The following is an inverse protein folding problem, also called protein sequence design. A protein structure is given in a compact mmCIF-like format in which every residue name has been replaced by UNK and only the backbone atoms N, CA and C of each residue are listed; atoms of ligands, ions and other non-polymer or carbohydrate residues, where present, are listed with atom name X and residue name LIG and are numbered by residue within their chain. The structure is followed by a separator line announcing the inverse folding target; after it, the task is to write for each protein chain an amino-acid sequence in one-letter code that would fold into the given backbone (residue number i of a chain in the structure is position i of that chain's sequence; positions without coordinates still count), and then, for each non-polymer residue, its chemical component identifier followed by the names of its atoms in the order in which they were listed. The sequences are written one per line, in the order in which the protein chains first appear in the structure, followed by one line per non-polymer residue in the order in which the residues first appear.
data_IF_238115636313
#
_entry.id   IF_238115636313
#
_cell.length_a   1.000
_cell.length_b   1.000
_cell.length_c   1.000
_cell.angle_alpha   90.00
_cell.angle_beta   90.00
_cell.angle_gamma   90.00
#
_symmetry.space_group_name_H-M   'P 1'
#
loop_
_entity.id
_entity.type
_entity.pdbx_description
1 polymer ?
#
# COMPACT_ATOMS: atom_id res chain seq x y z
N UNK A 1 -23.83 -8.58 -11.33
CA UNK A 1 -22.62 -7.84 -10.93
C UNK A 1 -22.39 -8.21 -9.54
N UNK A 2 -21.26 -9.26 -9.22
CA UNK A 2 -21.13 -9.14 -8.03
C UNK A 2 -19.76 -8.36 -7.33
N UNK A 3 -20.65 -7.20 -6.84
CA UNK A 3 -19.64 -6.69 -6.38
C UNK A 3 -18.90 -6.55 -4.97
N UNK A 4 -17.35 -7.45 -5.12
CA UNK A 4 -16.66 -8.15 -4.32
C UNK A 4 -16.25 -6.93 -3.10
N UNK A 5 -17.19 -7.16 -2.38
CA UNK A 5 -16.69 -6.41 -1.03
C UNK A 5 -15.56 -5.75 -0.05
N UNK A 6 -14.75 -6.50 -0.54
CA UNK A 6 -13.43 -6.63 -0.11
C UNK A 6 -12.62 -6.04 -1.23
N UNK A 7 -12.49 -5.56 -1.99
CA UNK A 7 -11.96 -4.62 -3.17
C UNK A 7 -11.49 -3.14 -3.16
N UNK A 8 -10.58 -2.89 -3.68
CA UNK A 8 -10.06 -1.66 -3.78
C UNK A 8 -9.02 -1.58 -4.62
N UNK A 9 -8.89 -0.36 -5.95
CA UNK A 9 -8.22 0.01 -6.99
C UNK A 9 -7.10 1.54 -6.23
N UNK A 10 -5.57 0.60 -6.22
CA UNK A 10 -4.96 1.52 -5.96
C UNK A 10 -3.85 1.38 -6.98
N UNK A 11 -3.95 2.36 -7.98
CA UNK A 11 -3.06 2.76 -8.87
C UNK A 11 -3.46 1.91 -10.27
N UNK A 12 -2.66 0.87 -10.89
CA UNK A 12 -3.13 -0.34 -11.87
C UNK A 12 -3.52 -1.40 -11.04
N UNK A 13 -3.22 -1.26 -9.68
CA UNK A 13 -3.78 -2.92 -9.67
C UNK A 13 -5.01 -2.96 -8.24
N UNK A 14 -5.66 -4.17 -8.75
CA UNK A 14 -6.75 -4.63 -7.70
C UNK A 14 -6.16 -5.27 -6.37
N UNK A 15 -6.52 -4.28 -5.44
CA UNK A 15 -6.24 -4.10 -3.97
C UNK A 15 -7.24 -5.18 -3.26
N UNK A 16 -7.11 -6.73 -3.05
CA UNK A 16 -7.69 -7.47 -2.11
C UNK A 16 -7.56 -7.19 -0.41
N UNK A 17 -8.56 -7.01 0.00
CA UNK A 17 -7.91 -7.29 1.60
C UNK A 17 -8.21 -8.90 1.96
N UNK A 18 -7.14 -9.70 2.76
CA UNK A 18 -6.94 -10.47 3.19
C UNK A 18 -7.84 -10.90 3.47
N UNK A 19 -8.87 -12.52 3.01
CA UNK A 19 -9.87 -12.69 3.74
C UNK A 19 -9.04 -13.61 5.13
N UNK A 20 -10.17 -13.25 6.06
CA UNK A 20 -9.55 -13.88 7.56
C UNK A 20 -10.47 -14.97 7.79
N UNK A 21 -9.54 -15.91 8.73
CA UNK A 21 -10.38 -17.24 9.55
C UNK A 21 -11.07 -16.87 10.84
N UNK A 22 -12.21 -17.37 11.40
CA UNK A 22 -12.13 -17.19 12.37
C UNK A 22 -11.88 -16.89 13.76
N UNK A 23 -9.95 -17.66 12.92
CA UNK A 23 -9.15 -17.70 14.15
C UNK A 23 -7.85 -16.26 14.01
N UNK A 24 -8.58 -15.79 12.89
CA UNK A 24 -7.55 -13.99 12.59
C UNK A 24 -6.85 -14.55 11.51
N UNK A 25 -6.34 -15.74 11.21
CA UNK A 25 -5.47 -15.69 10.01
C UNK A 25 -5.61 -15.95 8.45
N UNK A 26 -4.77 -16.03 7.95
CA UNK A 26 -5.03 -15.85 6.39
C UNK A 26 -6.12 -16.92 6.19
N UNK A 27 -7.01 -16.54 5.19
CA UNK A 27 -7.79 -17.95 4.96
C UNK A 27 -7.63 -18.34 3.70
N UNK A 28 -6.46 -19.44 2.94
CA UNK A 28 -6.04 -19.41 1.44
C UNK A 28 -7.50 -19.90 0.87
N UNK A 29 -8.38 -20.64 1.43
CA UNK A 29 -9.55 -21.42 0.57
C UNK A 29 -10.31 -20.32 -0.04
N UNK A 30 -11.04 -19.37 0.62
CA UNK A 30 -11.38 -18.00 0.77
C UNK A 30 -10.46 -16.64 -0.17
N UNK A 31 -9.31 -16.55 -0.31
CA UNK A 31 -8.11 -15.89 -1.10
C UNK A 31 -8.79 -16.28 -2.16
N UNK A 32 -8.95 -18.01 -2.74
CA UNK A 32 -8.75 -18.59 -4.32
C UNK A 32 -9.82 -18.40 -4.57
N UNK A 33 -11.45 -18.35 -4.07
CA UNK A 33 -12.27 -18.08 -4.63
C UNK A 33 -12.42 -16.80 -5.11
N UNK A 34 -12.07 -15.58 -4.55
CA UNK A 34 -12.24 -14.37 -4.59
C UNK A 34 -11.15 -14.14 -5.67
N UNK A 35 -9.93 -14.50 -5.75
CA UNK A 35 -8.89 -14.10 -6.79
C UNK A 35 -9.73 -14.55 -7.98
N UNK A 36 -10.13 -15.96 -8.06
CA UNK A 36 -11.05 -16.25 -9.25
C UNK A 36 -12.31 -15.50 -10.25
N UNK A 37 -13.12 -14.95 -8.84
CA UNK A 37 -14.11 -14.72 -8.80
C UNK A 37 -14.00 -12.93 -9.67
N UNK A 38 -12.52 -12.41 -8.87
CA UNK A 38 -12.40 -11.50 -9.90
C UNK A 38 -11.72 -11.19 -11.52
N UNK A 39 -11.02 -12.18 -11.66
CA UNK A 39 -9.99 -12.58 -12.92
C UNK A 39 -11.53 -12.85 -13.43
N UNK A 40 -12.56 -13.59 -13.30
CA UNK A 40 -13.59 -14.22 -14.24
C UNK A 40 -14.50 -12.82 -14.50
N UNK A 41 -14.91 -11.92 -13.48
CA UNK A 41 -15.76 -10.67 -13.41
C UNK A 41 -14.78 -9.40 -14.53
N UNK A 42 -13.77 -9.19 -14.62
CA UNK A 42 -12.70 -8.20 -14.96
C UNK A 42 -11.33 -9.05 -15.30
N UNK A 43 -11.58 -9.42 -16.94
CA UNK A 43 -11.01 -10.16 -17.77
C UNK A 43 -10.00 -9.22 -18.11
N UNK A 44 -9.90 -7.67 -18.33
CA UNK A 44 -9.22 -6.95 -19.03
C UNK A 44 -8.06 -6.71 -16.93
N UNK A 45 -8.12 -6.73 -16.39
CA UNK A 45 -7.69 -6.76 -15.00
C UNK A 45 -6.61 -7.10 -14.48
N UNK A 46 -5.32 -7.47 -14.78
CA UNK A 46 -4.05 -8.05 -14.95
C UNK A 46 -3.34 -8.05 -13.61
N UNK A 47 -3.66 -6.86 -13.04
CA UNK A 47 -2.94 -6.41 -12.09
C UNK A 47 -3.59 -6.45 -10.29
N UNK A 48 -3.12 -7.80 -10.03
CA UNK A 48 -4.28 -8.09 -8.67
C UNK A 48 -3.24 -7.49 -7.64
N UNK A 49 -3.30 -7.27 -6.28
CA UNK A 49 -2.31 -6.69 -5.13
C UNK A 49 -3.33 -7.74 -3.89
N UNK A 50 -2.42 -8.35 -2.96
CA UNK A 50 -3.01 -8.51 -1.90
C UNK A 50 -2.26 -8.01 -0.41
N UNK A 51 -3.88 -7.22 0.02
CA UNK A 51 -3.23 -6.74 1.39
C UNK A 51 -3.42 -7.48 2.91
N UNK A 52 -2.10 -7.64 3.24
CA UNK A 52 -1.85 -8.53 4.10
C UNK A 52 -1.36 -7.41 5.51
N UNK A 53 -1.78 -6.15 5.68
CA UNK A 53 -1.62 -5.35 6.47
C UNK A 53 -2.70 -5.46 7.67
N UNK A 54 -1.98 -5.49 8.62
CA UNK A 54 -2.67 -6.22 9.51
C UNK A 54 -2.45 -7.72 9.90
N UNK A 55 -1.57 -8.72 9.70
CA UNK A 55 -1.09 -9.60 9.88
C UNK A 55 0.28 -9.80 10.71
N UNK A 56 0.05 -10.76 11.56
CA UNK A 56 1.43 -10.34 12.33
C UNK A 56 1.94 -12.05 11.08
N UNK A 57 2.34 -13.21 10.65
CA UNK A 57 2.03 -13.73 9.88
C UNK A 57 0.90 -14.38 9.05
N UNK A 58 2.03 -15.48 8.40
CA UNK A 58 1.02 -16.09 6.89
C UNK A 58 1.58 -17.98 7.18
N UNK A 59 0.76 -18.50 6.75
CA UNK A 59 1.02 -19.91 7.26
C UNK A 59 1.51 -20.47 5.71
N UNK A 60 1.66 -22.19 5.28
CA UNK A 60 2.51 -22.67 4.22
C UNK A 60 1.73 -22.61 3.02
N UNK A 61 0.16 -22.89 3.37
CA UNK A 61 -0.72 -22.97 2.60
C UNK A 61 -1.08 -21.34 1.44
N UNK A 62 -0.86 -20.14 2.26
CA UNK A 62 -1.08 -19.02 1.90
C UNK A 62 -0.29 -18.95 0.31
N UNK A 63 1.37 -19.10 0.88
CA UNK A 63 2.39 -18.85 -0.20
C UNK A 63 2.34 -19.88 -1.22
N UNK A 64 1.83 -20.92 -1.06
CA UNK A 64 1.25 -21.85 -2.12
C UNK A 64 -0.02 -21.13 -2.95
N UNK A 65 -0.75 -20.76 -2.37
CA UNK A 65 -1.65 -19.94 -2.70
C UNK A 65 -1.21 -18.80 -3.51
N UNK A 66 -0.54 -17.67 -3.17
CA UNK A 66 0.32 -16.89 -4.08
C UNK A 66 1.20 -17.24 -5.42
N UNK A 67 2.00 -18.43 -5.18
CA UNK A 67 3.06 -18.89 -6.25
C UNK A 67 1.82 -19.11 -7.26
N UNK A 68 0.70 -20.02 -6.91
CA UNK A 68 -0.07 -20.64 -8.04
C UNK A 68 -0.81 -19.45 -8.72
N UNK A 69 -1.33 -18.27 -7.89
CA UNK A 69 -1.74 -17.22 -8.64
C UNK A 69 -1.03 -16.13 -9.52
N UNK A 70 0.04 -16.12 -9.03
CA UNK A 70 1.18 -15.29 -9.29
C UNK A 70 1.32 -15.75 -11.33
N UNK A 71 1.50 -17.39 -11.21
CA UNK A 71 1.71 -18.47 -12.32
C UNK A 71 0.23 -18.62 -13.61
N UNK A 72 -1.14 -18.07 -12.79
CA UNK A 72 -2.22 -17.89 -13.39
C UNK A 72 -2.23 -16.05 -14.36
N UNK A 73 -1.63 -15.07 -13.29
CA UNK A 73 -2.23 -14.04 -14.26
C UNK A 73 -0.46 -13.95 -14.83
N UNK A 74 0.34 -14.30 -14.52
CA UNK A 74 1.28 -14.06 -15.22
C UNK A 74 1.22 -14.73 -16.78
N UNK A 75 0.82 -16.16 -17.00
CA UNK A 75 0.34 -16.53 -18.22
C UNK A 75 -0.74 -15.71 -18.97
N UNK A 76 -1.46 -14.85 -18.05
CA UNK A 76 -2.64 -13.42 -19.04
C UNK A 76 -1.88 -12.50 -19.16
N UNK A 77 -0.24 -12.42 -18.83
CA UNK A 77 0.21 -10.96 -18.80
C UNK A 77 0.42 -9.92 -18.02
N UNK A 78 0.04 -10.85 -16.58
CA UNK A 78 -0.83 -9.96 -15.98
C UNK A 78 0.78 -10.20 -14.34
N UNK A 79 0.04 -9.91 -13.13
CA UNK A 79 1.15 -10.27 -11.74
C UNK A 79 0.52 -9.79 -10.54
N UNK A 80 0.71 -10.59 -9.30
CA UNK A 80 0.16 -10.79 -8.44
C UNK A 80 1.50 -9.80 -7.67
N UNK A 81 0.51 -8.48 -6.58
CA UNK A 81 1.81 -8.19 -5.69
C UNK A 81 1.03 -8.22 -4.40
N UNK A 82 2.10 -8.02 -3.29
CA UNK A 82 1.67 -8.23 -1.93
C UNK A 82 1.96 -6.89 -1.21
N UNK A 83 1.16 -6.33 0.11
CA UNK A 83 1.03 -5.34 0.08
C UNK A 83 1.33 -6.18 1.78
N UNK A 84 2.63 -5.60 2.74
CA UNK A 84 2.60 -6.21 3.94
C UNK A 84 3.59 -5.19 4.28
N UNK A 85 3.92 -4.49 5.59
CA UNK A 85 5.10 -4.09 6.84
C UNK A 85 5.24 -5.09 7.67
N UNK A 86 5.02 -6.43 7.53
CA UNK A 86 5.03 -7.49 8.64
C UNK A 86 6.91 -7.92 7.88
N UNK A 87 7.61 -7.46 9.04
CA UNK A 87 9.40 -8.10 8.69
C UNK A 87 8.97 -9.57 9.00
N UNK A 88 7.86 -10.76 9.88
CA UNK A 88 8.19 -11.78 9.56
C UNK A 88 7.42 -11.85 7.94
N UNK A 89 6.22 -11.85 7.91
CA UNK A 89 5.98 -11.94 6.31
C UNK A 89 6.95 -12.01 5.26
N UNK A 90 7.92 -10.75 5.33
CA UNK A 90 8.58 -10.58 4.03
C UNK A 90 9.92 -11.53 4.53
N UNK A 91 10.64 -12.38 5.26
CA UNK A 91 11.43 -13.25 5.56
C UNK A 91 10.42 -14.46 5.23
N UNK A 92 9.08 -14.57 5.67
CA UNK A 92 8.58 -16.11 5.03
C UNK A 92 8.24 -15.87 3.29
N UNK A 93 8.51 -14.69 3.17
CA UNK A 93 8.62 -14.90 1.67
C UNK A 93 9.75 -15.02 1.10
N UNK A 94 10.64 -14.70 1.58
CA UNK A 94 11.78 -14.72 1.49
C UNK A 94 12.41 -16.34 1.03
N UNK A 95 12.07 -16.66 2.77
CA UNK A 95 12.43 -18.22 3.15
C UNK A 95 11.73 -19.15 2.07
N UNK A 96 10.83 -18.90 1.47
CA UNK A 96 9.84 -19.59 0.24
C UNK A 96 10.50 -19.33 -1.36
N UNK A 97 11.59 -17.84 -0.93
CA UNK A 97 11.91 -17.96 -3.00
C UNK A 97 10.86 -17.33 -3.72
N UNK A 98 9.94 -16.57 -2.47
CA UNK A 98 8.73 -15.66 -3.52
C UNK A 98 9.07 -14.35 -4.03
N UNK A 99 10.17 -13.61 -3.12
CA UNK A 99 10.80 -12.70 -3.22
C UNK A 99 10.90 -12.03 -4.70
N UNK A 100 11.49 -13.35 -5.69
CA UNK A 100 11.89 -13.10 -6.88
C UNK A 100 10.70 -13.26 -7.86
N UNK A 101 9.51 -13.83 -7.32
CA UNK A 101 8.47 -14.19 -8.31
C UNK A 101 7.38 -13.16 -7.98
N UNK A 102 7.41 -12.67 -6.79
CA UNK A 102 6.23 -11.28 -6.73
C UNK A 102 6.58 -10.19 -6.21
N UNK A 103 6.42 -8.95 -6.81
CA UNK A 103 6.11 -7.45 -6.29
C UNK A 103 5.94 -7.68 -4.93
N UNK A 104 6.61 -7.74 -3.55
CA UNK A 104 6.50 -7.06 -2.28
C UNK A 104 6.36 -5.31 -2.19
N UNK A 105 5.24 -5.18 -1.40
CA UNK A 105 5.00 -3.21 -1.38
C UNK A 105 5.03 -3.45 0.35
N UNK A 106 5.81 -2.05 0.94
CA UNK A 106 5.55 -1.80 2.06
C UNK A 106 4.19 -0.90 2.37
N UNK A 107 4.00 -0.30 1.36
CA UNK A 107 2.81 0.78 1.46
C UNK A 107 2.38 0.79 0.28
N UNK A 108 0.68 1.60 0.41
CA UNK A 108 0.30 1.90 -0.86
C UNK A 108 0.82 2.37 -1.56
N UNK A 109 1.60 3.95 -1.25
CA UNK A 109 1.94 4.86 -2.11
C UNK A 109 3.04 4.57 -3.01
N UNK A 110 3.98 3.01 -2.69
CA UNK A 110 4.52 2.50 -3.43
C UNK A 110 4.11 1.79 -4.60
N UNK A 111 2.94 0.75 -4.49
CA UNK A 111 2.41 0.53 -5.69
C UNK A 111 1.58 1.59 -6.47
N UNK A 112 1.25 2.39 -5.94
CA UNK A 112 0.83 3.89 -6.69
C UNK A 112 1.85 4.31 -7.38
N UNK A 113 2.60 4.49 -7.17
CA UNK A 113 3.93 4.99 -7.54
C UNK A 113 4.44 3.62 -8.77
N UNK A 114 4.53 2.60 -8.56
CA UNK A 114 4.63 1.48 -9.51
C UNK A 114 3.83 1.60 -10.61
N UNK A 115 2.61 1.82 -10.69
CA UNK A 115 1.36 2.19 -11.52
C UNK A 115 2.11 3.55 -12.67
N UNK A 116 2.37 4.31 -12.04
CA UNK A 116 3.24 5.74 -13.02
C UNK A 116 4.29 5.58 -13.63
N UNK A 117 5.30 4.42 -13.14
CA UNK A 117 6.87 3.96 -13.76
C UNK A 117 6.01 2.89 -15.06
N UNK A 118 5.54 1.98 -14.41
CA UNK A 118 4.89 0.27 -15.51
C UNK A 118 4.08 1.54 -16.91
N UNK A 119 3.58 2.53 -16.95
CA UNK A 119 3.36 2.89 -18.46
C UNK A 119 4.00 3.77 -18.75
N UNK A 120 5.56 4.04 -18.00
CA UNK A 120 6.82 4.60 -19.02
C UNK A 120 7.50 3.32 -19.66
N UNK A 121 7.64 3.20 -20.65
CA UNK A 121 8.68 2.52 -21.39
C UNK A 121 9.60 1.64 -20.24
N UNK A 122 9.90 1.01 -20.28
CA UNK A 122 10.43 -0.19 -19.43
C UNK A 122 11.84 0.10 -19.78
N UNK A 123 12.88 1.09 -19.49
CA UNK A 123 14.29 1.14 -18.97
C UNK A 123 14.77 -0.08 -18.42
N UNK A 124 15.44 -1.35 -18.84
CA UNK A 124 15.99 -2.33 -17.86
C UNK A 124 16.95 -1.42 -17.37
N UNK A 125 17.14 -1.91 -16.01
CA UNK A 125 18.12 -1.68 -15.43
C UNK A 125 19.30 -2.30 -15.81
N UNK A 126 20.32 -2.39 -16.75
CA UNK A 126 21.26 -2.79 -17.04
C UNK A 126 22.28 -2.89 -15.86
N UNK A 127 22.48 -4.13 -14.41
CA UNK A 127 23.07 -4.35 -13.86
C UNK A 127 24.31 -5.03 -14.27
N UNK A 128 25.23 -4.53 -14.74
CA UNK A 128 26.72 -5.08 -14.39
C UNK A 128 28.01 -3.80 -13.76
N UNK A 129 29.14 -4.02 -12.84
CA UNK A 129 29.84 -3.12 -13.07
C UNK A 129 30.85 -3.55 -13.31
N UNK A 130 32.30 -3.40 -14.22
CA UNK A 130 33.42 -3.31 -14.01
C UNK A 130 34.05 -2.05 -15.23
N UNK A 131 35.17 -1.78 -14.44
CA UNK A 131 35.97 -0.44 -14.66
C UNK A 131 37.03 -0.45 -16.03
N UNK A 132 36.76 0.68 -16.87
CA UNK A 132 38.39 1.52 -17.07
C UNK A 132 38.32 2.53 -17.23
N UNK A 133 38.71 3.62 -16.52
CA UNK A 133 38.56 5.27 -17.02
C UNK A 133 39.96 5.54 -18.03
N UNK A 134 39.64 5.78 -19.32
CA UNK A 134 40.21 6.56 -19.60
C UNK A 134 39.96 7.69 -20.68
N UNK A 135 40.26 8.82 -20.31
CA UNK A 135 40.18 10.14 -20.51
C UNK A 135 40.21 10.64 -21.90
N UNK A 136 38.98 11.03 -22.57
CA UNK A 136 39.14 12.02 -23.68
C UNK A 136 37.55 12.95 -23.82
N UNK A 137 37.46 14.09 -23.67
CA UNK A 137 36.37 15.15 -23.86
C UNK A 137 36.21 15.14 -25.12
N UNK A 138 35.28 14.73 -26.13
CA UNK A 138 35.28 15.26 -27.15
C UNK A 138 33.68 15.89 -27.57
N UNK A 139 33.91 17.07 -27.56
CA UNK A 139 32.36 18.23 -27.97
C UNK A 139 32.78 18.00 -29.54
N UNK A 140 31.70 17.75 -30.37
CA UNK A 140 31.08 18.07 -31.76
C UNK A 140 29.28 18.33 -31.96
N UNK A 141 29.44 19.41 -32.16
CA UNK A 141 27.90 19.86 -32.75
C UNK A 141 27.50 18.72 -33.80
N UNK A 142 25.95 18.46 -33.94
CA UNK A 142 25.20 19.28 -34.88
C UNK A 142 23.69 19.18 -35.32
N UNK A 143 22.48 20.03 -35.08
CA UNK A 143 21.32 20.31 -35.76
C UNK A 143 21.18 19.16 -36.36
N UNK A 144 19.75 19.25 -35.78
CA UNK A 144 18.51 19.38 -36.45
C UNK A 144 18.36 18.57 -37.74
N UNK A 145 17.30 17.65 -38.19
CA UNK A 145 16.31 17.36 -39.30
C UNK A 145 14.95 16.99 -38.94
N UNK A 146 13.81 17.67 -39.42
CA UNK A 146 12.63 17.24 -39.14
C UNK A 146 12.74 15.98 -40.48
N UNK A 147 11.68 15.37 -40.29
CA UNK A 147 9.94 14.73 -40.52
C UNK A 147 10.15 13.27 -40.90
N UNK A 148 8.97 12.80 -41.10
CA UNK A 148 8.16 11.99 -41.38
C UNK A 148 8.76 9.94 -41.34
N UNK A 149 7.33 9.88 -40.27
CA UNK A 149 7.26 8.30 -39.71
C UNK A 149 5.97 8.41 -39.25
N UNK A 150 5.04 8.30 -38.81
CA UNK A 150 3.97 7.93 -38.28
C UNK A 150 3.74 6.34 -37.97
N UNK A 151 2.91 5.79 -37.15
CA UNK A 151 1.85 5.37 -37.10
C UNK A 151 1.05 5.40 -35.68
N UNK A 152 -0.11 5.66 -36.15
CA UNK A 152 -1.38 4.98 -34.73
C UNK A 152 -1.18 5.56 -33.80
N UNK A 153 -1.59 6.64 -33.33
CA UNK A 153 -2.53 6.77 -31.96
C UNK A 153 -3.55 5.85 -31.32
N UNK A 154 -2.72 4.99 -30.20
CA UNK A 154 -4.16 4.25 -29.48
C UNK A 154 -5.00 5.31 -28.89
N UNK A 155 -5.92 5.21 -29.23
CA UNK A 155 -7.20 5.57 -28.40
C UNK A 155 -7.31 6.27 -27.20
N UNK A 156 -7.78 7.44 -27.33
CA UNK A 156 -7.37 8.03 -25.69
C UNK A 156 -8.77 7.42 -25.34
N UNK A 157 -8.90 7.16 -23.85
CA UNK A 157 -9.61 6.71 -22.58
C UNK A 157 -10.09 7.47 -22.37
N UNK A 158 -11.13 8.12 -22.88
CA UNK A 158 -12.72 9.10 -22.70
C UNK A 158 -13.20 9.12 -21.57
N UNK A 159 -12.17 9.50 -20.33
CA UNK A 159 -12.25 9.90 -18.90
C UNK A 159 -13.49 10.59 -18.62
N UNK A 160 -14.11 10.39 -17.85
CA UNK A 160 -15.47 11.20 -17.81
C UNK A 160 -15.11 12.65 -17.14
N UNK A 161 -16.30 13.47 -17.52
CA UNK A 161 -16.37 14.87 -17.38
C UNK A 161 -16.99 15.01 -15.35
N UNK A 162 -15.80 14.73 -14.74
CA UNK A 162 -15.92 14.95 -13.18
C UNK A 162 -14.41 14.81 -12.77
N UNK A 163 -13.47 14.72 -13.28
CA UNK A 163 -12.07 15.17 -13.30
C UNK A 163 -12.47 17.11 -12.58
N UNK A 164 -12.72 17.70 -11.62
CA UNK A 164 -12.67 18.72 -10.91
C UNK A 164 -10.94 18.71 -10.66
N UNK A 165 -10.34 18.46 -11.50
CA UNK A 165 -8.91 19.31 -11.00
C UNK A 165 -9.24 20.10 -9.70
N UNK A 166 -9.09 20.33 -8.62
CA UNK A 166 -9.02 21.54 -7.73
C UNK A 166 -8.03 22.08 -8.07
N UNK A 167 -8.01 23.50 -8.93
CA UNK A 167 -6.81 24.26 -9.32
C UNK A 167 -6.34 24.82 -8.19
N UNK A 168 -5.25 24.92 -8.44
CA UNK A 168 -4.10 26.13 -7.34
C UNK A 168 -3.96 25.48 -5.91
N UNK A 169 -2.70 24.54 -6.10
CA UNK A 169 -1.39 24.91 -4.85
C UNK A 169 -1.40 26.53 -5.26
N UNK A 170 -0.97 26.93 -4.15
CA UNK A 170 -0.92 28.54 -3.28
C UNK A 170 -2.18 29.17 -3.25
N UNK A 171 -3.25 28.78 -2.08
CA UNK A 171 -4.05 30.17 -1.69
C UNK A 171 -3.73 29.46 -0.17
N UNK A 172 -2.70 29.73 0.52
CA UNK A 172 -2.21 29.67 2.09
C UNK A 172 -2.78 31.67 2.11
N UNK A 173 -3.85 31.67 2.77
CA UNK A 173 -4.26 33.01 3.28
C UNK A 173 -3.93 32.42 4.84
N UNK A 174 -2.70 33.72 5.51
CA UNK A 174 -2.76 33.78 7.09
C UNK A 174 -3.89 34.50 7.27
N UNK A 175 -5.13 33.84 7.82
CA UNK A 175 -5.99 34.96 8.22
C UNK A 175 -6.84 33.79 9.29
N UNK A 176 -5.23 33.48 10.56
CA UNK A 176 -5.88 32.58 11.80
C UNK A 176 -7.23 33.36 12.92
N UNK A 177 -7.60 34.69 12.23
CA UNK A 177 -8.58 35.71 13.65
C UNK A 177 -10.04 34.97 13.08
N UNK A 178 -10.34 34.62 11.90
CA UNK A 178 -11.71 34.47 10.99
C UNK A 178 -12.03 32.93 11.60
N UNK A 179 -11.19 32.17 11.63
CA UNK A 179 -12.03 30.47 12.18
C UNK A 179 -12.57 30.86 13.43
N UNK A 180 -12.01 30.80 14.33
CA UNK A 180 -12.07 30.80 15.62
C UNK A 180 -13.72 31.71 16.06
N UNK A 181 -14.53 31.87 15.18
CA UNK A 181 -15.86 32.39 15.19
C UNK A 181 -17.17 31.75 14.29
N UNK A 182 -16.44 30.82 13.07
CA UNK A 182 -17.52 29.64 12.85
C UNK A 182 -17.50 28.07 13.13
N UNK A 183 -17.77 28.23 14.87
CA UNK A 183 -18.14 27.08 14.80
C UNK A 183 -17.59 25.80 14.99
N UNK A 184 -16.53 25.62 14.63
CA UNK A 184 -15.69 24.47 14.18
C UNK A 184 -15.03 23.78 15.68
N UNK A 185 -16.22 23.27 16.37
CA UNK A 185 -15.33 22.69 17.79
C UNK A 185 -14.64 21.16 17.08
N UNK A 186 -12.72 21.60 17.23
CA UNK A 186 -12.11 20.66 16.64
C UNK A 186 -12.16 19.37 17.18
N UNK A 187 -12.30 18.06 16.31
CA UNK A 187 -12.70 16.58 17.10
C UNK A 187 -11.45 16.54 17.67
N UNK A 188 -10.57 16.80 17.85
CA UNK A 188 -9.15 16.43 18.72
C UNK A 188 -8.40 17.55 19.47
N UNK A 189 -9.67 17.81 20.38
CA UNK A 189 -9.41 18.52 21.37
C UNK A 189 -9.16 17.89 22.68
N UNK A 190 -8.01 17.04 23.02
CA UNK A 190 -7.41 16.72 23.95
C UNK A 190 -8.22 15.47 24.87
N UNK A 191 -7.88 13.99 24.13
CA UNK A 191 -7.47 12.86 25.38
C UNK A 191 -6.30 13.40 26.55
N UNK A 192 -6.95 14.15 27.39
CA UNK A 192 -6.27 14.58 28.64
C UNK A 192 -5.23 13.20 29.18
N UNK A 193 -4.07 13.29 28.87
CA UNK A 193 -3.14 11.90 29.45
C UNK A 193 -3.72 11.07 30.37
N UNK A 194 -4.01 9.86 30.03
CA UNK A 194 -4.83 8.89 30.80
C UNK A 194 -3.75 8.35 32.12
N UNK A 195 -2.04 8.73 31.63
CA UNK A 195 -0.80 8.82 32.89
C UNK A 195 -1.73 9.70 34.57
N UNK A 196 -1.99 10.73 34.00
CA UNK A 196 -2.81 11.37 35.74
C UNK A 196 -3.94 10.86 36.23
N UNK A 197 -4.15 10.04 35.46
CA UNK A 197 -5.68 9.36 36.22
C UNK A 197 -5.65 8.00 36.76
N UNK A 198 -4.33 7.18 36.04
CA UNK A 198 -3.65 6.08 37.06
C UNK A 198 -2.62 6.24 38.04
N UNK A 199 -2.01 7.23 38.18
CA UNK A 199 -1.54 7.46 38.96
C UNK A 199 -2.13 8.30 39.96
N UNK A 200 -3.04 9.04 39.97
CA UNK A 200 -4.20 9.33 41.21
C UNK A 200 -4.72 7.88 41.46
N UNK A 201 -5.33 6.91 41.24
CA UNK A 201 -5.86 5.68 41.06
C UNK A 201 -4.68 5.16 42.40
N UNK A 202 -3.18 4.72 41.88
CA UNK A 202 -2.30 4.20 42.64
C UNK A 202 -2.16 4.89 43.89
N UNK A 203 -2.27 5.90 44.06
CA UNK A 203 -2.14 6.59 45.32
C UNK A 203 -3.07 6.85 46.37
N UNK A 204 -4.58 6.61 45.98
CA UNK A 204 -5.66 6.39 46.70
C UNK A 204 -5.22 4.89 47.20
N UNK A 205 -5.03 3.89 46.11
CA UNK A 205 -4.85 2.50 46.88
C UNK A 205 -3.89 2.43 47.90
N UNK A 206 -2.66 3.47 48.00
CA UNK A 206 -1.91 3.09 48.76
C UNK A 206 -2.29 4.11 50.06
N UNK A 207 -2.97 4.99 50.06
CA UNK A 207 -3.30 5.60 51.71
C UNK A 207 -4.48 4.40 51.67
N UNK A 208 -5.27 4.21 51.14
CA UNK A 208 -6.41 2.99 51.79
C UNK A 208 -5.65 2.07 52.24
N UNK A 209 -4.83 1.29 52.05
CA UNK A 209 -4.01 0.27 52.47
C UNK A 209 -3.39 0.48 53.45
N UNK A 210 -3.37 1.64 53.61
CA UNK A 210 -2.41 2.16 55.07
C UNK A 210 -3.02 2.52 55.85
N UNK A 211 -4.35 2.99 55.51
CA UNK A 211 -5.46 3.16 56.37
C UNK A 211 -6.15 2.02 57.35
N UNK A 212 -6.14 1.13 56.37
CA UNK A 212 -6.75 -0.07 56.50
C UNK A 212 -5.81 -1.00 57.42
N UNK A 213 -4.12 -1.29 57.30
CA UNK A 213 -3.48 -1.90 57.82
C UNK A 213 -3.31 -1.32 59.45
N UNK A 214 -3.53 0.25 59.69
CA UNK A 214 -3.27 1.23 60.58
C UNK A 214 -4.73 0.56 61.91
N UNK A 215 -5.46 0.00 60.95
CA UNK A 215 -6.78 -0.41 61.89
C UNK A 215 -6.65 -1.57 62.39
N UNK A 216 -5.96 -2.61 61.55
CA UNK A 216 -5.84 -4.01 61.93
C UNK A 216 -4.79 -4.20 62.86
N UNK A 217 -3.57 -3.53 62.54
CA UNK A 217 -2.14 -3.30 63.82
C UNK A 217 -2.99 -2.52 65.20
N UNK A 218 -3.77 -2.00 65.46
CA UNK A 218 -4.16 -1.38 66.29
C UNK A 218 -5.02 -2.38 67.08
#
# INVERSE_FOLDING_TARGET
MSDLKNYREVGVFDLLSAPLNPIGAFDAEQFKQDVRTLIDSHPDDKFVAVDLMGLDFVYSDAYNAFLQFQHELSNKGGMLALLSNSATIMDGLKKAGLDRKLKVFAFEAEMMSFSLHSQAPAEEPAAAPAPEESVAPVASQNVRSLDAGAPESRSDRKTGHQRRFTKSFNAITKDEKKLAKQGMSMPFDEEKSSGSTVFAIIIALIVIGGIVAFFLLR
#
